data_IF_237193955190
#
_entry.id   IF_237193955190
#
_cell.length_a   1.000
_cell.length_b   1.000
_cell.length_c   1.000
_cell.angle_alpha   90.00
_cell.angle_beta   90.00
_cell.angle_gamma   90.00
#
_symmetry.space_group_name_H-M   'P 1'
#
loop_
_entity.id
_entity.type
_entity.pdbx_description
1 polymer ?
#
# COMPACT_ATOMS: atom_id res chain seq x y z
N UNK A 1 -16.38 -24.72 16.29
CA UNK A 1 -16.63 -24.44 14.77
C UNK A 1 -16.26 -25.67 14.05
N UNK A 2 -17.09 -26.54 13.75
CA UNK A 2 -17.29 -27.78 12.97
C UNK A 2 -15.92 -27.74 12.43
N UNK A 3 -15.38 -29.57 12.40
CA UNK A 3 -14.21 -29.48 11.63
C UNK A 3 -14.21 -29.36 10.03
N UNK A 4 -15.25 -29.45 9.68
CA UNK A 4 -15.68 -29.40 8.36
C UNK A 4 -15.64 -28.16 7.47
N UNK A 5 -16.28 -26.71 8.76
CA UNK A 5 -15.83 -25.64 8.36
C UNK A 5 -14.25 -24.74 8.12
N UNK A 6 -13.66 -25.69 9.39
CA UNK A 6 -11.99 -25.69 9.21
C UNK A 6 -11.28 -25.99 8.17
N UNK A 7 -11.21 -27.59 7.65
CA UNK A 7 -10.98 -27.95 6.23
C UNK A 7 -11.54 -27.24 5.41
N UNK A 8 -12.62 -26.41 5.21
CA UNK A 8 -13.08 -25.63 3.94
C UNK A 8 -11.96 -24.01 4.15
N UNK A 9 -12.05 -23.89 5.29
CA UNK A 9 -11.00 -22.57 5.41
C UNK A 9 -9.48 -22.19 5.16
N UNK A 10 -9.22 -23.72 5.43
CA UNK A 10 -7.71 -23.93 4.77
C UNK A 10 -7.74 -24.45 3.65
N UNK A 11 -8.38 -25.17 3.10
CA UNK A 11 -8.43 -25.45 1.85
C UNK A 11 -8.40 -23.93 0.68
N UNK A 12 -9.02 -23.16 1.08
CA UNK A 12 -9.48 -21.88 0.99
C UNK A 12 -8.29 -20.79 0.77
N UNK A 13 -7.25 -21.12 2.12
CA UNK A 13 -6.44 -20.22 2.46
C UNK A 13 -5.06 -20.73 1.45
N UNK A 14 -4.84 -22.28 1.23
CA UNK A 14 -3.96 -22.72 0.48
C UNK A 14 -3.95 -22.67 -0.73
N UNK A 15 -5.48 -22.59 -0.99
CA UNK A 15 -5.75 -22.52 -2.62
C UNK A 15 -5.16 -21.00 -3.12
N UNK A 16 -5.64 -19.75 -2.10
CA UNK A 16 -5.62 -18.35 -2.21
C UNK A 16 -3.98 -18.21 -2.36
N UNK A 17 -3.04 -19.12 -1.47
CA UNK A 17 -1.85 -18.95 -1.03
C UNK A 17 -0.92 -19.14 -1.98
N UNK A 18 -1.54 -20.42 -2.91
CA UNK A 18 -0.68 -20.94 -3.87
C UNK A 18 -0.93 -20.09 -5.31
N UNK A 19 -1.99 -19.41 -5.60
CA UNK A 19 -2.37 -18.57 -6.37
C UNK A 19 -1.50 -17.26 -6.42
N UNK A 20 -1.27 -16.27 -5.28
CA UNK A 20 -0.40 -15.80 -4.61
C UNK A 20 0.70 -16.12 -4.80
N UNK A 21 1.19 -16.93 -4.63
CA UNK A 21 3.22 -17.31 -4.67
C UNK A 21 2.89 -17.72 -6.41
N UNK A 22 2.15 -18.35 -6.85
CA UNK A 22 2.25 -18.42 -8.11
C UNK A 22 2.18 -17.29 -9.08
N UNK A 23 1.38 -16.16 -8.85
CA UNK A 23 1.64 -14.69 -9.28
C UNK A 23 2.91 -14.07 -9.19
N UNK A 24 3.65 -14.24 -8.54
CA UNK A 24 4.81 -13.58 -8.38
C UNK A 24 5.77 -14.23 -9.31
N UNK A 25 6.21 -13.82 -10.54
CA UNK A 25 7.70 -13.44 -11.49
C UNK A 25 7.82 -12.19 -10.55
N UNK A 26 8.82 -12.43 -9.41
CA UNK A 26 9.22 -11.20 -8.80
C UNK A 26 9.65 -10.43 -9.77
N UNK A 27 9.84 -10.57 -10.88
CA UNK A 27 10.82 -10.21 -12.53
C UNK A 27 9.84 -9.42 -13.24
N UNK A 28 8.29 -9.70 -13.33
CA UNK A 28 7.59 -8.63 -13.89
C UNK A 28 7.11 -7.73 -13.55
N UNK A 29 7.03 -7.60 -12.60
CA UNK A 29 6.35 -6.23 -11.75
C UNK A 29 7.46 -5.13 -11.56
N UNK A 30 8.62 -5.87 -11.42
CA UNK A 30 9.66 -4.40 -11.39
C UNK A 30 9.97 -4.23 -12.68
N UNK A 31 10.16 -4.72 -13.67
CA UNK A 31 10.05 -3.96 -14.91
C UNK A 31 9.09 -3.71 -15.61
N UNK A 32 7.25 -3.60 -15.13
CA UNK A 32 6.35 -3.04 -15.16
C UNK A 32 5.93 -1.44 -14.07
N UNK A 33 6.93 -1.74 -13.46
CA UNK A 33 7.26 -0.71 -12.34
C UNK A 33 8.20 0.55 -12.83
N UNK A 34 9.15 -0.08 -13.25
CA UNK A 34 10.17 0.81 -14.18
C UNK A 34 9.67 2.11 -15.24
N UNK A 35 8.54 1.33 -15.80
CA UNK A 35 8.47 1.87 -17.05
C UNK A 35 7.27 3.14 -16.35
N UNK A 36 6.84 2.81 -15.42
CA UNK A 36 5.32 3.92 -14.60
C UNK A 36 6.02 4.82 -13.37
N UNK A 37 7.53 4.43 -13.59
CA UNK A 37 8.01 4.82 -12.10
C UNK A 37 9.09 6.01 -13.03
N UNK A 38 9.51 5.56 -14.09
CA UNK A 38 10.31 6.57 -15.08
C UNK A 38 9.77 7.82 -15.49
N UNK A 39 8.61 8.09 -15.10
CA UNK A 39 7.79 9.14 -15.78
C UNK A 39 8.29 10.69 -14.83
N UNK A 40 8.63 11.53 -15.28
CA UNK A 40 8.97 12.90 -14.15
C UNK A 40 8.41 13.18 -13.14
N UNK A 41 7.51 12.50 -12.53
CA UNK A 41 6.73 13.13 -11.58
C UNK A 41 6.61 11.87 -10.32
N UNK A 42 7.78 10.93 -10.38
CA UNK A 42 7.48 10.08 -9.48
C UNK A 42 8.70 8.95 -9.30
N UNK A 43 10.22 9.74 -10.16
CA UNK A 43 11.36 9.28 -9.54
C UNK A 43 12.11 9.76 -8.56
N UNK A 44 11.47 9.21 -7.43
CA UNK A 44 12.07 8.83 -5.86
C UNK A 44 12.97 7.77 -6.10
N UNK A 45 14.19 8.13 -6.24
CA UNK A 45 15.26 6.90 -6.11
C UNK A 45 15.51 6.17 -4.56
N UNK A 46 14.86 5.24 -4.81
CA UNK A 46 15.03 4.77 -3.12
C UNK A 46 16.45 4.40 -3.02
N UNK A 47 17.28 4.71 -3.34
CA UNK A 47 18.51 4.41 -3.24
C UNK A 47 19.25 5.43 -2.67
N UNK A 48 18.61 6.50 -2.80
CA UNK A 48 19.22 8.23 -2.29
C UNK A 48 18.50 9.18 -1.52
N UNK A 49 18.59 8.74 0.40
CA UNK A 49 17.52 9.71 0.64
C UNK A 49 18.90 11.00 0.71
N UNK A 50 18.57 11.68 -0.24
CA UNK A 50 18.76 13.37 -0.04
C UNK A 50 17.95 13.92 -1.24
N UNK A 51 16.77 14.10 -0.36
CA UNK A 51 15.30 15.11 -0.90
C UNK A 51 15.59 15.92 -0.21
N UNK A 52 16.61 17.53 -1.03
CA UNK A 52 17.38 18.54 -0.38
C UNK A 52 16.06 19.47 -0.21
N UNK A 53 15.67 19.67 0.55
CA UNK A 53 14.18 21.18 0.44
C UNK A 53 15.38 22.17 1.17
N UNK A 54 15.79 22.95 0.00
CA UNK A 54 16.07 23.74 0.31
C UNK A 54 15.24 24.68 1.29
N UNK A 55 15.73 24.98 2.28
CA UNK A 55 14.92 26.10 2.73
C UNK A 55 15.71 27.59 3.10
N UNK A 56 15.14 28.48 2.61
CA UNK A 56 15.79 29.39 1.96
C UNK A 56 15.39 30.43 3.56
N UNK A 57 16.43 29.95 4.30
CA UNK A 57 16.30 30.92 5.84
C UNK A 57 17.93 31.53 5.83
N UNK A 58 17.88 32.49 4.74
CA UNK A 58 18.81 34.04 5.12
C UNK A 58 18.85 34.63 6.89
N UNK A 59 20.36 33.41 7.16
CA UNK A 59 20.72 33.90 8.61
C UNK A 59 21.80 33.41 8.54
N UNK A 60 22.76 34.20 8.53
CA UNK A 60 24.31 35.00 8.93
C UNK A 60 24.56 34.69 10.26
N UNK A 61 25.36 33.20 10.66
CA UNK A 61 25.44 32.78 11.93
C UNK A 61 26.82 31.94 11.71
N UNK A 62 27.77 32.57 11.78
CA UNK A 62 29.30 31.38 12.25
C UNK A 62 29.19 31.17 14.13
N UNK A 63 29.08 29.67 13.96
CA UNK A 63 28.93 28.99 15.00
C UNK A 63 29.35 28.04 14.70
N UNK A 64 30.27 26.76 15.45
CA UNK A 64 30.95 25.66 15.62
C UNK A 64 30.01 24.46 16.58
N UNK A 65 29.45 23.93 16.01
CA UNK A 65 28.91 22.55 17.22
C UNK A 65 28.32 21.86 15.89
N UNK A 66 28.81 20.62 16.19
CA UNK A 66 28.12 20.01 14.99
C UNK A 66 27.24 18.95 15.41
N UNK A 67 26.12 19.42 15.64
CA UNK A 67 24.96 19.55 15.74
C UNK A 67 24.24 18.31 13.96
N UNK A 68 24.93 17.45 13.19
CA UNK A 68 24.51 16.38 12.91
C UNK A 68 22.85 15.78 13.46
N UNK A 69 22.10 17.19 12.29
CA UNK A 69 20.39 17.16 12.59
C UNK A 69 20.47 15.61 12.10
N UNK A 70 20.15 14.62 13.30
CA UNK A 70 19.86 13.20 13.10
C UNK A 70 18.51 13.61 12.33
N UNK A 71 18.62 13.25 11.09
CA UNK A 71 17.21 13.29 10.03
C UNK A 71 17.36 11.53 10.95
N UNK A 72 16.48 11.55 11.92
CA UNK A 72 16.13 10.45 12.63
C UNK A 72 15.25 9.70 11.74
N UNK A 73 15.51 8.66 11.05
CA UNK A 73 15.43 7.88 10.48
C UNK A 73 13.61 7.72 10.66
N UNK A 74 12.94 8.28 9.79
CA UNK A 74 11.67 8.03 9.83
C UNK A 74 11.24 6.59 10.33
N UNK A 75 10.45 5.66 10.86
CA UNK A 75 10.21 4.40 11.61
C UNK A 75 9.78 3.64 10.46
N UNK A 76 9.69 2.99 10.19
CA UNK A 76 8.82 1.85 8.97
C UNK A 76 7.41 1.55 9.63
N UNK A 77 7.14 1.69 10.57
CA UNK A 77 5.87 1.93 11.29
C UNK A 77 5.21 3.65 10.92
N UNK A 78 5.60 4.46 11.03
CA UNK A 78 5.56 5.69 10.51
C UNK A 78 5.12 6.43 9.60
N UNK A 79 5.85 5.45 8.79
CA UNK A 79 5.86 5.35 7.15
C UNK A 79 5.17 4.58 6.55
N UNK A 80 4.48 3.67 7.41
CA UNK A 80 3.21 2.60 7.11
C UNK A 80 2.10 3.48 7.14
N UNK A 81 2.16 4.27 8.34
CA UNK A 81 0.81 5.06 9.22
C UNK A 81 0.41 5.97 7.81
N UNK A 82 1.13 6.53 7.40
CA UNK A 82 1.41 7.80 6.17
C UNK A 82 0.63 7.13 5.21
N UNK A 83 1.71 6.28 4.69
CA UNK A 83 1.61 5.33 3.55
C UNK A 83 0.18 5.20 3.03
N UNK A 84 -0.42 4.82 4.51
CA UNK A 84 -1.82 4.38 4.66
C UNK A 84 -3.05 5.22 4.34
N UNK A 85 -2.79 6.64 5.24
CA UNK A 85 -3.75 7.93 5.02
C UNK A 85 -3.36 8.40 3.13
N UNK A 86 -2.49 8.39 3.19
CA UNK A 86 -2.09 8.67 1.60
C UNK A 86 -3.15 7.55 0.36
N UNK A 87 -3.07 6.33 0.75
CA UNK A 87 -3.63 5.00 -0.03
C UNK A 87 -5.25 5.38 0.38
N UNK A 88 -6.19 6.23 1.04
CA UNK A 88 -7.43 6.38 1.24
C UNK A 88 -7.76 7.44 0.86
N UNK A 89 -6.91 8.48 0.89
CA UNK A 89 -7.02 10.34 0.34
C UNK A 89 -7.04 9.66 -1.35
N UNK A 90 -6.08 9.09 -2.09
CA UNK A 90 -6.02 9.07 -3.49
C UNK A 90 -7.33 8.13 -3.67
N UNK A 91 -7.98 7.16 -3.12
CA UNK A 91 -8.29 5.98 -3.57
C UNK A 91 -10.04 7.01 -3.36
N UNK A 92 -10.38 7.74 -2.34
CA UNK A 92 -11.55 8.75 -2.16
C UNK A 92 -11.62 9.54 -3.29
N UNK A 93 -10.22 10.53 -3.85
CA UNK A 93 -10.21 11.06 -4.58
C UNK A 93 -10.73 10.37 -5.67
N UNK A 94 -10.32 9.58 -6.27
CA UNK A 94 -10.44 8.23 -7.46
C UNK A 94 -12.08 7.59 -7.21
N UNK A 95 -12.80 7.61 -6.41
CA UNK A 95 -13.75 7.49 -6.16
C UNK A 95 -15.14 8.38 -6.18
N UNK A 96 -14.16 9.99 -5.76
CA UNK A 96 -15.34 10.70 -5.82
C UNK A 96 -15.36 11.69 -7.64
N UNK A 97 -14.13 11.30 -7.95
CA UNK A 97 -13.32 11.99 -9.46
C UNK A 97 -14.38 11.86 -10.26
N UNK A 98 -15.34 10.91 -9.91
CA UNK A 98 -16.19 10.09 -11.48
C UNK A 98 -15.64 9.82 -12.88
N UNK A 99 -15.87 10.68 -13.75
CA UNK A 99 -15.62 9.96 -15.32
C UNK A 99 -14.70 11.05 -16.08
N UNK A 100 -14.15 11.74 -14.71
CA UNK A 100 -12.77 12.47 -14.69
C UNK A 100 -11.49 11.79 -15.25
N UNK A 101 -11.43 11.43 -16.53
CA UNK A 101 -10.63 10.30 -16.89
C UNK A 101 -9.11 10.63 -16.75
N UNK A 102 -8.37 11.38 -16.21
CA UNK A 102 -7.32 11.56 -15.99
C UNK A 102 -6.83 11.78 -14.48
N UNK A 103 -8.02 12.61 -13.52
CA UNK A 103 -7.71 13.12 -12.22
C UNK A 103 -8.48 11.02 -11.58
N UNK A 104 -9.54 10.91 -11.88
CA UNK A 104 -10.12 9.60 -11.48
C UNK A 104 -8.79 8.13 -11.90
N UNK A 105 -8.09 8.14 -12.73
CA UNK A 105 -7.18 7.07 -13.21
C UNK A 105 -6.02 7.45 -12.66
N UNK A 106 -5.37 8.38 -12.36
CA UNK A 106 -4.46 8.81 -11.98
C UNK A 106 -4.24 8.74 -9.96
N UNK A 107 -5.26 9.08 -9.71
CA UNK A 107 -5.73 8.85 -8.52
C UNK A 107 -5.68 7.46 -8.00
N UNK A 108 -6.41 6.79 -9.03
CA UNK A 108 -6.84 5.25 -8.82
C UNK A 108 -5.48 4.33 -8.53
N UNK A 109 -4.66 5.03 -9.95
CA UNK A 109 -3.43 4.11 -10.04
C UNK A 109 -1.98 4.60 -8.75
N UNK A 110 -2.32 5.83 -7.96
CA UNK A 110 -1.92 6.63 -6.96
C UNK A 110 -2.16 5.68 -5.85
N UNK A 111 -3.27 5.31 -5.62
CA UNK A 111 -3.83 4.68 -4.26
C UNK A 111 -3.27 3.30 -4.36
N UNK A 112 -3.21 2.51 -6.20
CA UNK A 112 -2.65 1.25 -5.75
C UNK A 112 -1.27 1.42 -5.48
N UNK A 113 -0.42 2.36 -5.91
CA UNK A 113 0.86 2.33 -5.19
C UNK A 113 1.06 2.87 -4.27
N UNK A 114 0.32 3.64 -3.52
CA UNK A 114 0.39 3.78 -1.91
C UNK A 114 0.21 2.42 -1.43
N UNK A 115 -0.62 1.80 -1.78
CA UNK A 115 -1.04 0.59 -0.92
C UNK A 115 -0.13 -0.36 -1.05
N UNK A 116 0.57 -0.49 -2.27
CA UNK A 116 1.44 -1.32 -2.16
C UNK A 116 3.02 -1.14 -1.67
N UNK A 117 3.29 0.07 -0.98
CA UNK A 117 4.35 1.05 -0.10
C UNK A 117 3.68 0.56 1.11
N UNK A 118 2.30 0.62 1.73
CA UNK A 118 1.72 0.42 2.65
C UNK A 118 1.83 -0.97 2.86
N UNK A 119 1.74 -2.03 1.79
CA UNK A 119 2.26 -3.01 2.05
C UNK A 119 3.11 -3.60 2.72
N UNK A 120 4.58 -3.15 2.11
CA UNK A 120 5.90 -3.18 1.87
C UNK A 120 6.50 -2.82 3.64
N UNK A 121 5.98 -1.73 3.46
CA UNK A 121 6.49 -1.05 4.89
C UNK A 121 5.77 -1.58 6.40
N UNK A 122 4.82 -2.16 6.32
CA UNK A 122 3.74 -2.76 7.73
C UNK A 122 4.12 -4.24 7.55
N UNK A 123 4.61 -5.08 6.27
CA UNK A 123 5.46 -6.20 6.51
C UNK A 123 6.88 -6.28 7.38
N UNK A 124 7.68 -5.23 7.30
CA UNK A 124 9.09 -5.06 7.64
C UNK A 124 8.60 -4.62 8.46
N UNK A 125 7.85 -3.97 9.48
CA UNK A 125 7.70 -3.56 10.96
C UNK A 125 7.24 -4.41 11.82
N UNK A 126 6.17 -5.20 11.14
CA UNK A 126 5.21 -5.66 11.93
C UNK A 126 4.84 -7.29 11.34
N UNK A 127 5.60 -7.70 10.43
CA UNK A 127 5.46 -9.44 9.85
C UNK A 127 5.73 -10.34 10.88
N UNK A 128 6.40 -9.73 11.74
CA UNK A 128 6.67 -10.82 13.05
C UNK A 128 5.23 -11.14 13.84
N UNK A 129 4.42 -9.82 13.90
CA UNK A 129 2.94 -10.02 14.65
C UNK A 129 2.16 -11.04 13.77
N UNK A 130 2.44 -12.16 12.52
CA UNK A 130 1.53 -12.75 12.31
C UNK A 130 1.45 -14.01 12.97
N UNK A 131 0.12 -14.62 13.83
CA UNK A 131 0.56 -16.00 13.93
C UNK A 131 -0.26 -16.52 13.95
N UNK A 132 -0.13 -18.06 12.98
CA UNK A 132 -1.51 -18.36 12.93
C UNK A 132 -2.05 -19.24 14.10
N UNK A 133 -1.64 -19.67 14.97
CA UNK A 133 -2.00 -20.45 16.30
C UNK A 133 -3.21 -19.27 16.79
N UNK A 134 -2.80 -17.87 16.79
CA UNK A 134 -4.11 -16.76 17.64
C UNK A 134 -5.06 -16.66 16.43
N UNK A 135 -4.97 -17.75 15.13
CA UNK A 135 -6.53 -17.06 14.40
C UNK A 135 -7.13 -16.14 14.11
N UNK A 136 -8.10 -15.42 14.17
CA UNK A 136 -8.87 -14.05 13.83
C UNK A 136 -8.08 -12.97 15.18
N UNK A 137 -7.03 -12.97 15.79
CA UNK A 137 -6.26 -11.96 16.44
C UNK A 137 -6.42 -10.31 15.30
N UNK A 138 -6.02 -9.03 16.62
CA UNK A 138 -6.36 -8.32 15.89
C UNK A 138 -5.57 -8.00 14.87
N UNK A 139 -4.44 -8.47 14.99
CA UNK A 139 -3.41 -8.29 14.14
C UNK A 139 -3.32 -9.43 13.14
N UNK A 140 -3.65 -10.43 13.15
CA UNK A 140 -3.86 -11.57 11.84
C UNK A 140 -4.90 -10.50 11.14
N UNK A 141 -6.16 -10.10 11.45
CA UNK A 141 -7.23 -9.58 10.94
C UNK A 141 -6.51 -8.30 9.94
N UNK A 142 -5.45 -7.37 10.70
CA UNK A 142 -5.36 -6.65 9.87
C UNK A 142 -4.30 -6.70 8.89
N UNK A 143 -3.07 -7.58 9.06
CA UNK A 143 -2.23 -8.06 8.09
C UNK A 143 -3.31 -9.12 6.75
N UNK A 144 -3.98 -9.37 7.15
CA UNK A 144 -4.97 -9.87 6.04
C UNK A 144 -5.69 -9.39 5.22
N UNK A 145 -6.16 -8.86 5.76
CA UNK A 145 -6.97 -7.70 5.18
C UNK A 145 -6.37 -6.27 4.18
N UNK A 146 -5.33 -6.00 5.03
CA UNK A 146 -4.60 -4.76 4.64
C UNK A 146 -3.81 -5.33 3.12
N UNK A 147 -3.49 -6.44 3.14
CA UNK A 147 -2.53 -7.57 2.03
C UNK A 147 -4.01 -7.45 1.16
N UNK A 148 -5.24 -8.29 1.21
CA UNK A 148 -6.09 -8.21 0.34
C UNK A 148 -6.67 -6.89 -0.33
N UNK A 149 -6.67 -5.75 0.87
CA UNK A 149 -6.98 -4.71 0.30
C UNK A 149 -6.02 -4.06 -1.13
N UNK A 150 -4.84 -4.11 -0.60
CA UNK A 150 -3.54 -4.31 -1.42
C UNK A 150 -3.55 -4.58 -2.79
N UNK A 151 -3.95 -5.78 -2.69
CA UNK A 151 -4.13 -6.85 -3.95
C UNK A 151 -5.59 -6.48 -5.06
N UNK A 152 -6.49 -6.02 -4.29
CA UNK A 152 -7.59 -5.34 -4.93
C UNK A 152 -7.31 -4.20 -5.44
N UNK A 153 -6.95 -3.34 -4.92
CA UNK A 153 -6.52 -1.96 -5.66
C UNK A 153 -5.50 -2.15 -6.94
N UNK A 154 -4.36 -2.59 -6.95
CA UNK A 154 -3.83 -3.29 -8.05
C UNK A 154 -4.09 -3.90 -8.91
N UNK A 155 -5.47 -5.16 -8.66
CA UNK A 155 -6.27 -5.75 -9.31
C UNK A 155 -7.34 -4.51 -10.47
N UNK A 156 -7.89 -3.95 -9.08
CA UNK A 156 -8.68 -2.38 -9.62
C UNK A 156 -8.06 -1.53 -11.36
N UNK A 157 -6.63 -1.29 -10.68
CA UNK A 157 -5.82 -0.61 -11.52
C UNK A 157 -5.85 -1.64 -13.10
N UNK A 158 -5.20 -2.52 -13.00
CA UNK A 158 -4.89 -3.92 -13.83
C UNK A 158 -6.11 -3.95 -14.68
N UNK A 159 -7.39 -4.23 -13.96
CA UNK A 159 -8.47 -4.56 -14.86
C UNK A 159 -8.31 -3.47 -15.44
N UNK A 160 -9.08 -1.71 -15.01
CA UNK A 160 -9.16 -0.70 -15.77
C UNK A 160 -8.35 -0.34 -16.53
N UNK A 161 -7.11 -0.69 -16.73
CA UNK A 161 -6.44 -0.77 -18.25
C UNK A 161 -6.26 -1.87 -19.02
N UNK A 162 -6.84 -2.82 -18.58
CA UNK A 162 -7.10 -3.81 -19.46
C UNK A 162 -8.11 -4.22 -20.25
N UNK A 163 -9.26 -3.51 -19.25
CA UNK A 163 -10.53 -3.28 -19.67
C UNK A 163 -11.17 -2.14 -19.36
N UNK A 164 -11.62 -1.64 -20.81
CA UNK A 164 -12.08 -0.18 -20.86
C UNK A 164 -13.82 0.11 -20.17
N UNK A 165 -13.84 -1.03 -19.56
CA UNK A 165 -15.68 -0.82 -18.87
C UNK A 165 -15.26 -0.85 -17.04
N UNK A 166 -16.65 -0.20 -16.64
CA UNK A 166 -17.30 -0.34 -15.36
C UNK A 166 -17.00 -1.09 -14.33
N UNK A 167 -16.54 -2.00 -14.89
CA UNK A 167 -16.60 -3.73 -13.82
C UNK A 167 -15.14 -2.84 -12.85
N UNK A 168 -14.43 -1.93 -13.29
CA UNK A 168 -13.25 -2.16 -11.82
C UNK A 168 -13.76 -1.31 -10.73
N UNK A 169 -15.56 -0.53 -11.21
CA UNK A 169 -15.61 0.20 -9.91
C UNK A 169 -15.28 -0.77 -8.50
N UNK A 170 -16.51 -1.91 -8.39
CA UNK A 170 -16.95 -3.02 -7.40
C UNK A 170 -15.46 -3.34 -6.61
N UNK A 171 -14.24 -4.05 -7.58
CA UNK A 171 -13.09 -4.32 -6.95
C UNK A 171 -12.14 -3.33 -6.18
N UNK A 172 -12.60 -1.38 -6.89
CA UNK A 172 -11.65 -0.52 -6.23
C UNK A 172 -12.65 -0.49 -4.55
N UNK A 173 -13.98 -0.71 -5.02
CA UNK A 173 -14.63 -0.28 -3.94
C UNK A 173 -14.74 -1.39 -2.87
N UNK A 174 -14.60 -2.36 -3.08
CA UNK A 174 -14.17 -3.47 -2.17
C UNK A 174 -12.78 -3.58 -1.45
N UNK A 175 -11.76 -3.37 -2.49
CA UNK A 175 -10.92 -2.83 -1.68
C UNK A 175 -10.48 -1.35 -0.80
N UNK A 176 -10.95 -0.41 -1.20
CA UNK A 176 -11.31 0.41 0.11
C UNK A 176 -11.96 -0.08 1.28
N UNK A 177 -13.17 -1.00 1.41
CA UNK A 177 -13.80 -1.23 2.09
C UNK A 177 -12.45 -1.79 3.36
N UNK A 178 -12.14 -3.20 3.04
CA UNK A 178 -11.42 -3.52 3.09
C UNK A 178 -10.02 -3.06 4.34
N UNK A 179 -10.00 -2.02 3.33
CA UNK A 179 -8.57 -0.55 3.91
C UNK A 179 -9.34 0.13 5.31
N UNK A 180 -10.43 0.19 5.21
CA UNK A 180 -11.19 1.01 6.23
C UNK A 180 -11.82 0.26 7.68
N UNK A 181 -11.61 -0.83 7.37
CA UNK A 181 -11.96 -1.95 8.67
C UNK A 181 -11.01 -2.21 9.56
N UNK A 182 -9.82 -2.41 9.42
CA UNK A 182 -8.94 -2.06 10.22
C UNK A 182 -8.30 -0.37 11.03
N UNK A 183 -8.44 0.74 10.22
CA UNK A 183 -8.60 1.50 10.68
C UNK A 183 -9.42 1.84 11.81
N UNK A 184 -10.79 1.80 11.84
CA UNK A 184 -11.70 2.35 12.22
C UNK A 184 -12.05 1.24 13.42
N UNK A 185 -12.52 -0.40 13.13
CA UNK A 185 -13.07 -1.03 13.35
C UNK A 185 -11.47 -1.48 15.22
N UNK A 186 -10.83 -1.53 14.32
CA UNK A 186 -9.82 -2.33 15.45
C UNK A 186 -8.24 -0.82 15.91
N UNK A 187 -8.82 0.03 15.85
CA UNK A 187 -8.29 1.31 16.31
C UNK A 187 -6.75 1.14 16.38
N UNK A 188 -6.08 1.29 15.13
CA UNK A 188 -4.78 1.08 14.95
C UNK A 188 -3.93 2.43 15.12
#
# INVERSE_FOLDING_TARGET
MNRITMKKIMGFLVAWGILFLGMLPGSALAASMDHYLSGPLFTCDASSPNLILADNSSGTGSGSSGSRMSIDRISAGKLHKYLGYATLAAGLVAGVSGSDDGLHKGAGTAAAAFAVATCATGFSEYGNYFDMDEGLSVHNIHIVLGTLATAGFVATVANAYANDDDGHAGLGIASGVLMVVPVVVLKF
#
